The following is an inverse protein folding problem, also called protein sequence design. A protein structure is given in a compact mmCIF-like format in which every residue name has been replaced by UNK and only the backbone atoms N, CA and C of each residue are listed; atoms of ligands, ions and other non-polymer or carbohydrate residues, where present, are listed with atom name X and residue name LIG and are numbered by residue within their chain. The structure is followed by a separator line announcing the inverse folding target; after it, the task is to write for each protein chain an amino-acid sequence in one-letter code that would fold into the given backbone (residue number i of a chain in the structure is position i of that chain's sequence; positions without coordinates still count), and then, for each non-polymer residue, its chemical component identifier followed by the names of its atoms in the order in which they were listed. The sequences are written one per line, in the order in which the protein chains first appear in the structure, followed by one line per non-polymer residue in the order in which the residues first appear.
data_IF_658999065305
#
_entry.id   IF_658999065305
#
_cell.length_a   1.000
_cell.length_b   1.000
_cell.length_c   1.000
_cell.angle_alpha   90.00
_cell.angle_beta   90.00
_cell.angle_gamma   90.00
#
_symmetry.space_group_name_H-M   'P 1'
#
loop_
_entity.id
_entity.type
_entity.pdbx_description
1 polymer ?
#
# COMPACT_ATOMS: atom_id res chain seq x y z
N UNK A 1 9.19 -21.38 6.05
CA UNK A 1 9.69 -20.21 5.26
C UNK A 1 8.07 -19.72 4.78
N UNK A 2 8.27 -18.08 5.89
CA UNK A 2 6.98 -17.52 5.30
C UNK A 2 7.28 -16.52 3.62
N UNK A 3 6.12 -16.61 2.83
CA UNK A 3 5.70 -16.52 1.39
C UNK A 3 4.87 -15.24 1.16
N UNK A 4 5.30 -13.96 1.48
CA UNK A 4 4.62 -12.54 1.74
C UNK A 4 4.15 -11.66 0.60
N UNK A 5 3.11 -11.51 0.35
CA UNK A 5 3.06 -10.10 -0.82
C UNK A 5 2.65 -8.71 -0.36
N UNK A 6 3.02 -7.82 -1.17
CA UNK A 6 2.78 -6.49 -0.11
C UNK A 6 1.97 -5.50 -1.35
N UNK A 7 0.76 -5.36 -1.19
CA UNK A 7 -0.51 -4.38 -1.48
C UNK A 7 -0.10 -3.27 -0.91
N UNK A 8 0.20 -1.90 -1.82
CA UNK A 8 0.59 -0.80 -1.47
C UNK A 8 -0.76 0.07 -2.50
N UNK A 9 -1.25 1.46 -1.97
CA UNK A 9 -1.39 2.45 -2.61
C UNK A 9 -1.36 2.55 -3.71
N UNK A 10 -2.27 2.71 -4.84
CA UNK A 10 -2.07 3.20 -6.64
C UNK A 10 -1.27 4.85 -6.33
N UNK A 11 -2.20 5.48 -5.43
CA UNK A 11 -2.04 7.14 -5.62
C UNK A 11 -0.84 7.08 -4.92
N UNK A 12 -0.79 6.46 -3.82
CA UNK A 12 1.09 6.67 -3.08
C UNK A 12 1.98 6.59 -3.89
N UNK A 13 2.20 5.52 -4.48
CA UNK A 13 2.83 5.33 -5.45
C UNK A 13 3.40 5.92 -7.23
N UNK A 14 2.04 6.19 -7.37
CA UNK A 14 1.96 6.90 -8.74
C UNK A 14 1.96 7.82 -8.68
N UNK A 15 1.03 9.39 -7.65
CA UNK A 15 1.55 10.29 -7.60
C UNK A 15 2.34 10.94 -6.73
N UNK A 16 2.84 10.18 -6.17
CA UNK A 16 3.76 10.95 -5.03
C UNK A 16 5.03 10.36 -4.99
N UNK A 17 5.15 9.31 -5.95
CA UNK A 17 6.46 8.34 -5.91
C UNK A 17 7.10 7.33 -5.26
N UNK A 18 5.87 6.87 -4.23
CA UNK A 18 6.77 6.19 -3.18
C UNK A 18 7.21 4.64 -4.01
N UNK A 19 7.87 4.81 -3.42
CA UNK A 19 9.39 2.99 -4.07
C UNK A 19 9.01 1.96 -3.18
N UNK A 20 8.15 1.96 -2.09
CA UNK A 20 7.71 1.27 -0.57
C UNK A 20 9.27 0.78 -0.41
N UNK A 21 10.67 2.04 -0.59
CA UNK A 21 11.41 1.86 0.60
C UNK A 21 11.47 1.68 1.67
N UNK A 22 10.75 2.19 2.62
CA UNK A 22 10.58 1.74 4.42
C UNK A 22 10.07 0.81 4.64
N UNK A 23 8.90 -0.31 3.85
CA UNK A 23 8.41 -1.38 3.67
C UNK A 23 9.73 -2.06 3.73
N UNK A 24 10.14 -1.84 2.75
CA UNK A 24 11.41 -2.93 2.04
C UNK A 24 12.65 -2.96 3.32
N UNK A 25 12.79 -1.80 3.63
CA UNK A 25 13.92 -1.79 4.86
C UNK A 25 13.39 -2.03 6.18
N UNK A 26 12.41 -2.13 6.17
CA UNK A 26 11.69 -3.01 7.78
C UNK A 26 11.42 -4.34 6.81
N UNK A 27 11.08 -4.86 6.23
CA UNK A 27 11.46 -6.47 5.69
C UNK A 27 12.52 -6.81 6.02
N UNK A 28 13.58 -6.21 5.06
CA UNK A 28 14.95 -6.72 5.28
C UNK A 28 15.01 -6.70 6.95
N UNK A 29 15.08 -6.07 8.10
CA UNK A 29 15.14 -5.64 9.56
C UNK A 29 14.22 -6.00 10.20
N UNK A 30 13.21 -7.05 9.49
CA UNK A 30 12.38 -7.51 10.39
C UNK A 30 11.73 -6.90 11.39
N UNK A 31 11.36 -5.46 11.14
CA UNK A 31 10.49 -4.28 11.77
C UNK A 31 9.10 -4.42 11.69
N UNK A 32 8.62 -3.49 12.43
CA UNK A 32 7.26 -2.81 12.13
C UNK A 32 6.02 -4.40 12.51
N UNK A 33 5.45 -4.55 11.28
CA UNK A 33 4.24 -5.77 11.33
C UNK A 33 4.99 -6.84 10.78
N UNK A 34 6.32 -7.10 10.54
CA UNK A 34 7.36 -8.28 9.80
C UNK A 34 7.73 -8.80 11.00
N UNK A 35 7.89 -8.43 12.15
CA UNK A 35 8.01 -9.20 13.73
C UNK A 35 7.19 -10.06 13.82
N UNK A 36 6.03 -10.69 13.34
CA UNK A 36 4.67 -11.50 13.33
C UNK A 36 5.21 -12.98 12.71
N UNK A 37 6.16 -12.79 12.12
CA UNK A 37 6.64 -13.83 11.07
C UNK A 37 8.12 -14.66 12.00
N UNK A 38 7.93 -15.75 12.45
CA UNK A 38 8.77 -16.53 12.95
C UNK A 38 10.50 -16.08 12.67
N UNK A 39 11.45 -15.87 13.45
CA UNK A 39 12.65 -14.81 13.32
C UNK A 39 13.93 -16.19 12.84
N UNK A 40 13.59 -17.55 12.82
CA UNK A 40 14.39 -18.28 12.41
C UNK A 40 14.07 -18.79 10.92
N UNK A 41 13.39 -18.30 10.63
CA UNK A 41 12.38 -19.02 9.22
C UNK A 41 13.11 -17.60 8.06
N UNK A 42 13.27 -17.95 7.30
CA UNK A 42 13.69 -16.85 6.08
C UNK A 42 12.50 -16.27 5.37
N UNK A 43 12.19 -14.94 5.25
CA UNK A 43 11.12 -14.22 4.70
C UNK A 43 10.61 -13.90 3.51
N UNK A 44 10.03 -14.59 2.26
CA UNK A 44 10.41 -14.68 1.33
C UNK A 44 9.18 -13.65 0.38
N UNK A 45 10.01 -12.69 -0.26
CA UNK A 45 8.94 -11.69 -0.79
C UNK A 45 8.50 -11.96 -2.36
N UNK A 46 7.46 -12.41 -2.63
CA UNK A 46 6.85 -12.92 -3.70
C UNK A 46 6.55 -11.81 -4.75
N UNK A 47 5.99 -10.74 -4.16
CA UNK A 47 6.07 -9.75 -5.38
C UNK A 47 5.12 -8.29 -4.55
N UNK A 48 5.07 -7.43 -4.75
CA UNK A 48 4.34 -6.02 -5.09
C UNK A 48 3.38 -5.47 -5.94
N UNK A 49 2.30 -5.26 -5.26
CA UNK A 49 1.20 -4.89 -6.39
C UNK A 49 0.66 -3.74 -5.53
N UNK A 50 -0.21 -3.13 -6.46
CA UNK A 50 -0.75 -1.65 -6.19
C UNK A 50 -2.48 -1.78 -6.21
N UNK A 51 -3.21 -1.21 -5.05
CA UNK A 51 -4.27 -1.58 -5.28
C UNK A 51 -5.21 -0.58 -6.46
N UNK A 52 -6.17 -1.04 -7.02
CA UNK A 52 -6.96 -0.79 -8.05
C UNK A 52 -6.95 0.93 -8.61
N UNK A 53 -6.61 1.86 -7.54
CA UNK A 53 -6.82 3.47 -7.18
C UNK A 53 -8.09 3.97 -7.13
N UNK A 54 -8.21 5.00 -6.95
CA UNK A 54 -9.49 5.59 -6.39
C UNK A 54 -10.24 6.38 -8.08
N UNK A 55 -11.42 5.96 -8.08
CA UNK A 55 -12.65 6.01 -6.94
C UNK A 55 -12.70 4.53 -7.63
N UNK A 56 -13.05 3.64 -6.30
CA UNK A 56 -13.43 2.33 -5.76
C UNK A 56 -14.61 1.74 -6.39
N UNK A 57 -15.54 2.24 -7.68
CA UNK A 57 -16.93 1.89 -7.78
C UNK A 57 -16.68 0.33 -7.70
N UNK A 58 -15.74 -0.18 -8.53
CA UNK A 58 -15.42 -2.15 -8.34
C UNK A 58 -13.94 -2.19 -8.05
N UNK A 59 -13.61 -1.29 -6.75
CA UNK A 59 -12.40 -1.49 -6.37
C UNK A 59 -11.82 -3.08 -5.90
N UNK A 60 -13.40 -3.58 -5.24
CA UNK A 60 -12.63 -5.39 -4.82
C UNK A 60 -13.02 -5.96 -5.49
N UNK A 61 -13.76 -5.76 -6.82
CA UNK A 61 -13.68 -7.20 -7.62
C UNK A 61 -11.96 -6.69 -8.59
N UNK A 62 -11.76 -5.86 -8.74
CA UNK A 62 -10.47 -5.53 -9.46
C UNK A 62 -9.26 -6.00 -8.35
N UNK A 63 -9.52 -5.41 -7.16
CA UNK A 63 -8.19 -5.79 -6.28
C UNK A 63 -8.15 -7.44 -6.63
N UNK A 64 -9.30 -8.29 -6.85
CA UNK A 64 -8.97 -9.57 -6.32
C UNK A 64 -8.60 -10.25 -7.49
N UNK A 65 -8.75 -10.03 -8.74
CA UNK A 65 -8.00 -9.99 -10.22
C UNK A 65 -6.46 -9.56 -9.88
N UNK A 66 -5.87 -8.38 -9.51
CA UNK A 66 -4.76 -8.15 -9.18
C UNK A 66 -4.01 -9.34 -8.05
N UNK A 67 -4.48 -9.59 -6.87
CA UNK A 67 -4.36 -10.33 -5.46
C UNK A 67 -4.30 -11.80 -6.30
N UNK A 68 -4.79 -12.40 -7.67
CA UNK A 68 -4.34 -13.84 -8.01
C UNK A 68 -3.36 -13.78 -8.53
N UNK A 69 -2.55 -12.76 -9.25
CA UNK A 69 -1.14 -12.78 -9.70
C UNK A 69 -0.22 -13.09 -8.21
N UNK A 70 -0.24 -12.37 -7.07
CA UNK A 70 0.52 -13.17 -5.64
C UNK A 70 -0.41 -14.43 -5.38
N UNK A 71 -1.05 -14.92 -5.30
CA UNK A 71 -1.86 -15.99 -4.94
C UNK A 71 -1.15 -17.49 -5.28
N UNK A 72 -1.66 -17.43 -6.86
CA UNK A 72 -0.70 -18.09 -7.98
C UNK A 72 1.00 -18.59 -7.96
N UNK A 73 1.44 -17.83 -7.25
CA UNK A 73 2.66 -18.03 -7.11
C UNK A 73 3.28 -18.38 -5.71
N UNK A 74 2.02 -18.85 -4.62
CA UNK A 74 2.17 -19.92 -3.53
C UNK A 74 2.30 -18.42 -2.32
N UNK A 75 1.79 -17.15 -2.52
CA UNK A 75 1.57 -15.93 -1.09
C UNK A 75 0.78 -16.74 -0.03
N UNK A 76 1.49 -17.09 1.34
CA UNK A 76 0.62 -17.28 2.17
C UNK A 76 -0.18 -16.12 3.20
N UNK A 77 0.57 -15.14 3.04
CA UNK A 77 0.38 -13.72 3.35
C UNK A 77 0.55 -12.46 2.90
N UNK A 78 -0.95 -11.46 2.62
CA UNK A 78 -0.32 -10.28 2.17
C UNK A 78 -0.99 -9.17 3.40
N UNK A 79 0.17 -8.28 2.91
CA UNK A 79 1.07 -7.14 4.17
C UNK A 79 -0.25 -6.19 3.39
N UNK A 80 -0.61 -5.15 3.95
CA UNK A 80 -1.61 -4.20 3.16
C UNK A 80 -0.02 -2.96 3.69
N UNK A 81 0.15 -1.82 3.27
CA UNK A 81 1.38 -1.15 3.37
C UNK A 81 0.89 -0.49 4.05
N UNK A 82 1.74 0.56 4.56
CA UNK A 82 1.33 1.97 5.73
C UNK A 82 0.39 2.34 4.96
N UNK A 83 0.38 3.35 4.12
CA UNK A 83 -0.22 3.87 2.97
C UNK A 83 -2.12 3.47 2.62
N UNK A 84 -1.77 2.45 2.61
CA UNK A 84 -3.19 1.38 2.59
C UNK A 84 -4.27 1.75 3.69
N UNK A 85 -2.82 1.17 4.87
CA UNK A 85 -3.33 1.27 6.39
C UNK A 85 -4.10 2.31 6.87
N UNK A 86 -3.53 3.72 6.59
CA UNK A 86 -3.56 4.69 7.02
C UNK A 86 -4.36 5.59 6.05
N UNK A 87 -4.22 5.81 4.77
CA UNK A 87 -5.23 6.27 3.97
C UNK A 87 -6.43 5.87 3.31
N UNK A 88 -6.55 4.30 3.67
CA UNK A 88 -7.41 3.67 2.61
C UNK A 88 -8.85 3.72 3.02
N UNK A 89 -10.42 4.60 3.38
CA UNK A 89 -11.61 4.53 3.80
C UNK A 89 -11.71 3.16 3.30
N UNK A 90 -11.61 2.51 2.13
CA UNK A 90 -11.71 0.74 1.77
C UNK A 90 -11.09 -0.16 2.10
N UNK A 91 -10.12 -0.24 3.47
CA UNK A 91 -9.27 -1.10 3.66
C UNK A 91 -9.54 -2.52 4.22
N UNK A 92 -11.05 -2.37 4.80
CA UNK A 92 -11.55 -3.22 5.56
C UNK A 92 -12.60 -4.22 4.58
N UNK A 93 -13.03 -3.47 3.40
CA UNK A 93 -13.75 -4.33 2.47
C UNK A 93 -12.83 -4.77 1.82
N UNK A 94 -11.56 -4.35 1.08
CA UNK A 94 -10.22 -5.14 1.02
C UNK A 94 -10.13 -6.42 1.32
N UNK A 95 -9.89 -6.21 2.81
CA UNK A 95 -9.69 -7.13 3.67
C UNK A 95 -10.64 -8.45 3.66
N UNK A 96 -11.49 -7.86 3.68
CA UNK A 96 -12.95 -8.77 3.65
C UNK A 96 -12.90 -9.76 2.43
N UNK A 97 -12.48 -8.73 1.45
CA UNK A 97 -13.32 -9.34 0.31
C UNK A 97 -11.78 -10.55 -0.16
N UNK A 98 -10.79 -10.18 -0.01
CA UNK A 98 -9.45 -11.11 0.22
C UNK A 98 -9.79 -12.55 1.08
N UNK A 99 -9.95 -12.23 2.19
CA UNK A 99 -10.40 -13.26 3.14
C UNK A 99 -11.15 -14.29 2.58
N UNK A 100 -12.99 -13.93 2.00
CA UNK A 100 -13.29 -14.55 1.57
C UNK A 100 -12.85 -15.14 0.38
N UNK A 101 -12.18 -14.51 -0.63
CA UNK A 101 -12.15 -15.26 -2.05
C UNK A 101 -11.21 -16.15 -2.16
N UNK A 102 -9.85 -15.83 -0.86
CA UNK A 102 -8.50 -16.92 -0.82
C UNK A 102 -8.61 -17.27 0.86
N UNK A 103 -9.51 -18.10 0.85
CA UNK A 103 -9.32 -18.42 2.58
C UNK A 103 -7.76 -19.07 3.13
N UNK A 104 -7.05 -19.31 2.11
CA UNK A 104 -5.35 -19.93 2.67
C UNK A 104 -4.51 -18.61 2.74
N UNK A 105 -5.25 -17.46 2.64
CA UNK A 105 -4.11 -16.23 2.75
C UNK A 105 -4.72 -15.26 3.91
N UNK A 106 -3.57 -15.20 4.35
CA UNK A 106 -3.46 -14.10 5.71
C UNK A 106 -3.47 -12.53 5.25
N UNK A 107 -4.51 -11.88 5.81
CA UNK A 107 -3.99 -10.62 5.74
C UNK A 107 -3.63 -9.75 6.88
N UNK A 108 -2.65 -9.17 6.63
CA UNK A 108 -1.63 -8.38 7.81
C UNK A 108 -1.62 -7.04 7.72
N UNK A 109 -2.60 -5.68 8.72
CA UNK A 109 -2.23 -5.03 8.26
C UNK A 109 -1.27 -3.97 8.35
N UNK A 110 -0.58 -3.21 7.95
CA UNK A 110 0.62 -2.68 8.08
C UNK A 110 2.07 -3.18 7.48
N UNK A 111 2.85 -2.72 7.29
CA UNK A 111 4.63 -3.14 7.05
C UNK A 111 5.52 -2.59 7.98
N UNK A 112 5.67 -1.35 7.95
CA UNK A 112 7.24 -0.20 8.40
C UNK A 112 6.62 -0.09 9.74
N UNK A 113 7.28 0.02 10.62
CA UNK A 113 7.16 1.27 11.65
C UNK A 113 6.74 2.38 11.53
N UNK A 114 5.92 2.77 12.75
CA UNK A 114 5.40 4.83 12.51
C UNK A 114 5.94 4.86 13.31
N UNK A 115 6.81 6.29 12.70
CA UNK A 115 7.26 7.26 13.66
C UNK A 115 6.46 8.66 14.29
N UNK A 116 5.30 8.66 13.66
CA UNK A 116 4.31 9.91 14.28
C UNK A 116 3.13 8.70 13.94
N UNK A 117 2.17 10.12 14.32
CA UNK A 117 0.63 9.57 14.70
C UNK A 117 -0.14 9.27 13.35
N UNK A 118 -0.92 8.38 13.45
CA UNK A 118 -2.15 8.14 11.76
C UNK A 118 -2.22 9.73 11.57
N UNK A 119 -3.08 10.50 12.41
CA UNK A 119 -3.35 11.64 12.18
C UNK A 119 -2.12 12.62 11.24
N UNK A 120 -1.56 12.65 12.40
CA UNK A 120 -0.17 14.06 11.98
C UNK A 120 0.32 12.91 9.84
N UNK A 121 0.45 11.94 10.21
CA UNK A 121 0.46 10.86 8.64
C UNK A 121 -0.27 11.45 7.80
N UNK A 122 -1.59 11.45 7.80
CA UNK A 122 -2.70 11.78 7.38
C UNK A 122 -2.75 13.14 6.79
N UNK A 123 -2.41 13.90 7.41
CA UNK A 123 -2.16 15.30 7.53
C UNK A 123 -0.83 15.81 6.64
N UNK A 124 0.33 15.12 6.91
CA UNK A 124 1.39 15.69 5.88
C UNK A 124 1.33 15.02 4.80
N UNK A 125 0.48 13.55 4.51
CA UNK A 125 0.26 13.26 2.84
C UNK A 125 -0.70 14.18 2.34
N UNK A 126 -1.80 14.37 2.99
CA UNK A 126 -2.87 15.34 2.26
C UNK A 126 -2.06 16.66 1.95
N UNK A 127 -0.93 17.06 2.43
CA UNK A 127 -0.53 18.54 1.93
C UNK A 127 0.57 17.92 0.87
N UNK A 128 1.37 16.48 1.04
CA UNK A 128 2.09 15.94 -0.64
C UNK A 128 0.94 16.49 -2.04
N UNK A 129 -0.28 15.44 -1.50
CA UNK A 129 -1.42 15.18 -2.84
C UNK A 129 -1.60 16.72 -3.06
N UNK A 130 -1.87 17.94 -2.37
CA UNK A 130 -2.68 19.32 -2.98
C UNK A 130 -1.57 19.99 -2.89
N UNK A 131 -0.21 19.77 -3.42
CA UNK A 131 0.88 20.52 -3.80
C UNK A 131 0.42 21.32 -5.10
N UNK A 132 0.15 22.77 -5.58
CA UNK A 132 -0.66 23.16 -6.55
C UNK A 132 0.86 23.06 -7.55
N UNK A 133 0.92 22.66 -8.47
CA UNK A 133 1.84 22.68 -9.58
C UNK A 133 1.14 23.72 -10.74
N UNK A 134 1.69 23.90 -11.06
CA UNK A 134 1.61 25.96 -12.25
C UNK A 134 1.52 24.47 -13.51
N UNK A 135 0.08 24.86 -14.10
CA UNK A 135 -0.28 23.68 -15.20
C UNK A 135 -0.43 25.67 -16.66
N UNK A 136 -0.70 24.49 -17.53
CA UNK A 136 -1.18 25.62 -18.59
C UNK A 136 -1.32 26.77 -18.35
N UNK A 137 -2.61 26.56 -17.54
CA UNK A 137 -3.45 27.48 -17.34
C UNK A 137 -2.84 28.65 -16.63
N UNK A 138 -1.98 28.03 -15.68
CA UNK A 138 -1.26 29.33 -14.97
C UNK A 138 -0.50 30.21 -16.29
N UNK A 139 0.42 29.64 -17.05
CA UNK A 139 0.71 30.01 -17.96
C UNK A 139 0.21 31.35 -19.13
N UNK A 140 -0.71 30.39 -19.30
CA UNK A 140 -2.01 31.34 -20.32
C UNK A 140 -2.41 32.50 -19.44
N UNK A 141 -2.43 32.28 -17.90
CA UNK A 141 -2.80 33.78 -17.78
C UNK A 141 -2.41 34.45 -16.50
N UNK A 142 -0.58 34.33 -16.96
CA UNK A 142 0.28 34.84 -16.36
C UNK A 142 0.30 34.78 -15.54
N UNK A 143 0.68 33.86 -14.53
CA UNK A 143 0.58 33.02 -13.17
C UNK A 143 1.58 32.45 -12.77
N UNK A 144 2.21 32.14 -13.42
CA UNK A 144 3.25 30.96 -13.94
C UNK A 144 4.41 31.14 -12.92
N UNK A 145 5.08 32.50 -12.50
CA UNK A 145 5.95 32.82 -12.38
C UNK A 145 5.82 33.51 -10.36
N UNK A 146 4.84 33.12 -9.83
CA UNK A 146 4.37 33.28 -8.57
C UNK A 146 4.22 32.27 -7.49
#
# INVERSE_FOLDING_TARGET
MARIGILTCSNATQDLGCSSVSCLADLRKRRGMFKEHPADEPLDLVGIINCPGCPTLTGPDKLLLRIRALTEFRTGTIHFANCVKALCPFQEQYRRAIESSFPGIAVVIGTHQEHITPEEFRKRVKRLFNQKRKTMVDMILDRDEE
#
